data_IF_483208389510
#
_entry.id   IF_483208389510
#
_cell.length_a   1.000
_cell.length_b   1.000
_cell.length_c   1.000
_cell.angle_alpha   90.00
_cell.angle_beta   90.00
_cell.angle_gamma   90.00
#
_symmetry.space_group_name_H-M   'P 1'
#
loop_
_entity.id
_entity.type
_entity.pdbx_description
1 polymer ?
#
# COMPACT_ATOMS: atom_id res chain seq x y z
N UNK A 1 -4.24 -2.76 -10.35
CA UNK A 1 -4.46 -4.22 -9.69
C UNK A 1 -6.11 -4.68 -9.99
N UNK A 2 -7.13 -4.25 -10.58
CA UNK A 2 -8.31 -5.03 -10.59
C UNK A 2 -8.01 -6.21 -12.59
N UNK A 3 -7.07 -4.91 -12.94
CA UNK A 3 -7.28 -5.20 -14.86
C UNK A 3 -6.10 -5.94 -14.75
N UNK A 4 -5.05 -5.65 -13.76
CA UNK A 4 -3.75 -6.98 -13.93
C UNK A 4 -4.57 -8.46 -13.72
N UNK A 5 -5.51 -8.70 -12.24
CA UNK A 5 -5.81 -10.06 -11.94
C UNK A 5 -6.75 -10.13 -12.86
N UNK A 6 -8.01 -9.47 -13.21
CA UNK A 6 -8.33 -10.15 -14.81
C UNK A 6 -8.11 -10.36 -15.74
N UNK A 7 -6.61 -9.79 -15.84
CA UNK A 7 -6.32 -10.15 -17.71
C UNK A 7 -5.42 -11.50 -17.26
N UNK A 8 -4.70 -11.83 -15.93
CA UNK A 8 -4.10 -12.73 -15.71
C UNK A 8 -4.87 -13.89 -15.75
N UNK A 9 -6.29 -14.21 -15.11
CA UNK A 9 -7.22 -15.10 -15.41
C UNK A 9 -7.72 -15.26 -16.77
N UNK A 10 -8.05 -14.08 -17.37
CA UNK A 10 -8.27 -13.85 -19.10
C UNK A 10 -6.97 -15.07 -19.80
N UNK A 11 -6.04 -14.52 -19.56
CA UNK A 11 -4.62 -14.89 -20.13
C UNK A 11 -4.87 -16.38 -19.71
N UNK A 12 -5.04 -16.62 -18.69
CA UNK A 12 -4.53 -18.37 -18.36
C UNK A 12 -6.10 -19.33 -18.62
N UNK A 13 -6.65 -19.21 -19.24
CA UNK A 13 -7.96 -19.36 -19.24
C UNK A 13 -8.88 -20.27 -18.12
N UNK A 14 -8.52 -19.89 -16.78
CA UNK A 14 -9.38 -20.03 -15.55
C UNK A 14 -8.22 -19.42 -14.64
N UNK A 15 -8.53 -19.99 -12.94
CA UNK A 15 -8.09 -19.69 -11.97
C UNK A 15 -6.52 -20.22 -11.81
N UNK A 16 -5.64 -19.48 -11.42
CA UNK A 16 -4.26 -19.88 -10.85
C UNK A 16 -4.41 -21.45 -10.31
N UNK A 17 -3.97 -22.67 -10.56
CA UNK A 17 -3.73 -23.84 -9.77
C UNK A 17 -4.25 -23.71 -8.21
N UNK A 18 -4.77 -24.20 -7.55
CA UNK A 18 -5.22 -24.22 -6.78
C UNK A 18 -5.47 -22.90 -5.47
N UNK A 19 -6.36 -22.11 -6.28
CA UNK A 19 -7.19 -21.51 -5.67
C UNK A 19 -8.52 -21.91 -5.27
N UNK A 20 -8.83 -22.04 -4.12
CA UNK A 20 -10.03 -22.43 -3.08
C UNK A 20 -10.88 -21.45 -2.84
N UNK A 21 -10.25 -20.31 -2.66
CA UNK A 21 -11.01 -19.12 -2.55
C UNK A 21 -10.79 -17.99 -2.07
N UNK A 22 -11.34 -16.88 -3.10
CA UNK A 22 -10.77 -15.01 -3.21
C UNK A 22 -11.34 -14.99 -1.75
N UNK A 23 -10.80 -14.02 -1.15
CA UNK A 23 -11.40 -12.98 0.17
C UNK A 23 -10.57 -11.69 -0.06
N UNK A 24 -11.19 -10.37 0.29
CA UNK A 24 -10.28 -9.41 -0.07
C UNK A 24 -11.28 -8.34 0.17
N UNK A 25 -10.57 -6.94 0.50
CA UNK A 25 -11.28 -5.89 0.71
C UNK A 25 -11.85 -5.39 0.10
N UNK A 26 -13.38 -5.42 0.51
CA UNK A 26 -14.30 -4.28 -0.76
C UNK A 26 -14.23 -2.75 -0.45
N UNK A 27 -12.81 -2.31 -0.96
CA UNK A 27 -12.83 -0.94 -0.36
C UNK A 27 -13.02 0.27 -1.58
N UNK A 28 -13.52 0.05 -2.59
CA UNK A 28 -14.06 0.79 -3.49
C UNK A 28 -14.70 -0.02 -4.60
N UNK A 29 -15.77 0.65 -5.53
CA UNK A 29 -16.48 0.16 -6.42
C UNK A 29 -15.62 -1.13 -7.43
N UNK A 30 -14.73 -0.71 -7.68
CA UNK A 30 -13.25 -1.14 -8.46
C UNK A 30 -13.52 -2.98 -8.11
N UNK A 31 -12.96 -2.78 -6.19
CA UNK A 31 -12.53 -4.21 -5.96
C UNK A 31 -13.94 -4.84 -5.83
N UNK A 32 -14.95 -4.23 -5.86
CA UNK A 32 -17.05 -5.20 -5.62
C UNK A 32 -16.38 -5.70 -7.03
N UNK A 33 -16.92 -4.63 -8.22
CA UNK A 33 -16.88 -5.32 -9.10
C UNK A 33 -16.09 -6.67 -9.70
N UNK A 34 -14.57 -6.36 -9.33
CA UNK A 34 -13.55 -7.72 -9.62
C UNK A 34 -14.06 -8.88 -8.69
N UNK A 35 -13.99 -8.59 -7.42
CA UNK A 35 -15.29 -9.78 -6.50
C UNK A 35 -16.15 -10.58 -7.58
N UNK A 36 -17.12 -9.71 -7.94
CA UNK A 36 -18.25 -10.73 -8.61
C UNK A 36 -17.85 -11.14 -10.41
N UNK A 37 -16.80 -10.35 -10.89
CA UNK A 37 -15.77 -10.93 -12.30
C UNK A 37 -15.40 -11.99 -11.64
N UNK A 38 -14.53 -12.31 -10.68
CA UNK A 38 -13.66 -13.50 -10.76
C UNK A 38 -14.57 -14.18 -10.29
N UNK A 39 -15.99 -14.24 -9.33
CA UNK A 39 -16.34 -15.25 -9.48
C UNK A 39 -17.05 -16.19 -10.85
N UNK A 40 -17.84 -15.17 -11.31
CA UNK A 40 -18.52 -15.54 -12.66
C UNK A 40 -17.34 -16.41 -13.78
N UNK A 41 -16.25 -15.76 -13.97
CA UNK A 41 -14.90 -16.23 -14.50
C UNK A 41 -14.50 -17.33 -14.03
N UNK A 42 -14.39 -17.64 -12.96
CA UNK A 42 -13.47 -18.77 -12.61
C UNK A 42 -14.21 -20.33 -11.36
N UNK A 43 -15.34 -20.07 -11.37
CA UNK A 43 -16.40 -20.57 -10.55
C UNK A 43 -15.91 -21.08 -9.18
N UNK A 44 -14.89 -20.20 -8.77
CA UNK A 44 -14.29 -20.09 -7.18
C UNK A 44 -14.93 -19.16 -6.25
N UNK A 45 -15.32 -19.54 -5.50
CA UNK A 45 -16.23 -19.12 -3.91
C UNK A 45 -15.71 -17.50 -3.74
N UNK A 46 -16.27 -16.13 -4.21
CA UNK A 46 -15.63 -15.02 -3.11
C UNK A 46 -15.76 -14.73 -1.75
N UNK A 47 -15.08 -14.32 -1.48
CA UNK A 47 -15.66 -13.62 0.37
C UNK A 47 -15.16 -12.26 0.69
N UNK A 48 -16.08 -11.06 -0.05
CA UNK A 48 -16.00 -10.05 0.67
C UNK A 48 -16.02 -9.39 1.75
N UNK A 49 -14.96 -8.78 2.38
CA UNK A 49 -14.44 -8.53 3.64
C UNK A 49 -14.77 -6.67 3.56
N UNK A 50 -15.56 -6.56 4.45
CA UNK A 50 -16.48 -5.06 4.40
C UNK A 50 -15.60 -3.67 4.95
N UNK A 51 -14.81 -2.99 4.84
CA UNK A 51 -14.17 -1.88 5.39
C UNK A 51 -14.94 -0.82 5.25
N UNK A 52 -15.51 -0.33 6.63
CA UNK A 52 -15.75 0.84 6.62
C UNK A 52 -15.07 1.98 6.34
N UNK A 53 -15.91 3.33 6.04
CA UNK A 53 -15.61 4.58 5.30
C UNK A 53 -15.31 5.82 6.31
N UNK A 54 -16.00 5.42 7.25
CA UNK A 54 -16.08 6.07 8.73
C UNK A 54 -15.44 5.76 9.78
N UNK A 55 -14.55 6.92 10.47
CA UNK A 55 -13.48 6.41 11.25
C UNK A 55 -14.54 6.63 12.67
N UNK A 56 -15.00 5.95 13.51
CA UNK A 56 -15.83 5.72 14.17
C UNK A 56 -15.62 4.22 15.29
N UNK A 57 -15.72 4.52 16.75
CA UNK A 57 -15.43 3.62 17.50
C UNK A 57 -16.58 2.33 17.28
N UNK A 58 -17.61 2.61 16.85
CA UNK A 58 -19.04 1.78 16.00
C UNK A 58 -18.59 1.13 14.91
N UNK A 59 -17.71 2.05 14.08
CA UNK A 59 -16.84 1.35 12.89
C UNK A 59 -16.25 0.29 12.65
N UNK A 60 -14.82 0.70 13.69
CA UNK A 60 -14.40 -0.71 14.16
C UNK A 60 -14.90 -1.62 14.86
N UNK A 61 -15.56 -1.77 15.56
CA UNK A 61 -16.19 -2.58 16.39
C UNK A 61 -16.75 -3.65 15.04
N UNK A 62 -17.36 -3.00 14.25
CA UNK A 62 -17.86 -3.76 12.85
C UNK A 62 -17.36 -4.54 12.18
N UNK A 63 -15.86 -3.49 12.04
CA UNK A 63 -14.75 -4.03 10.93
C UNK A 63 -14.27 -5.36 12.05
N UNK A 64 -13.93 -5.74 12.92
CA UNK A 64 -13.72 -6.37 13.93
C UNK A 64 -14.79 -7.55 13.84
N UNK A 65 -15.80 -7.82 14.35
CA UNK A 65 -16.84 -8.61 13.59
C UNK A 65 -16.95 -8.95 12.26
N UNK A 66 -16.60 -8.03 11.50
CA UNK A 66 -16.45 -8.95 9.52
C UNK A 66 -15.11 -10.33 9.87
N UNK A 67 -14.13 -9.45 10.91
CA UNK A 67 -12.76 -10.24 10.78
C UNK A 67 -12.96 -11.76 11.35
N UNK A 68 -13.72 -11.55 12.42
CA UNK A 68 -14.07 -12.59 13.14
C UNK A 68 -15.27 -13.68 12.97
N UNK A 69 -15.89 -12.94 12.18
CA UNK A 69 -17.07 -13.96 11.11
C UNK A 69 -16.37 -14.24 9.88
N UNK A 70 -15.22 -13.93 9.11
CA UNK A 70 -14.46 -14.47 8.17
C UNK A 70 -13.31 -15.50 8.64
N UNK A 71 -12.73 -15.34 9.73
CA UNK A 71 -12.06 -16.25 10.49
C UNK A 71 -13.19 -18.13 10.82
N UNK A 72 -14.13 -17.28 11.28
CA UNK A 72 -15.29 -18.60 12.13
C UNK A 72 -15.78 -19.45 10.20
N UNK A 73 -15.54 -18.68 9.26
CA UNK A 73 -16.22 -19.00 8.11
C UNK A 73 -15.32 -20.20 7.32
N UNK A 74 -14.20 -19.48 7.26
CA UNK A 74 -12.74 -20.29 6.97
C UNK A 74 -12.85 -21.55 7.52
N UNK A 75 -12.98 -21.46 8.80
CA UNK A 75 -13.12 -22.61 9.39
C UNK A 75 -14.38 -23.80 9.07
N UNK A 76 -15.20 -23.06 9.10
CA UNK A 76 -17.30 -23.92 8.59
C UNK A 76 -16.82 -24.39 7.65
N UNK A 77 -16.14 -23.73 6.31
CA UNK A 77 -15.39 -24.57 4.71
C UNK A 77 -14.69 -25.38 4.93
N UNK A 78 -13.85 -25.42 5.56
CA UNK A 78 -12.51 -26.41 5.70
C UNK A 78 -11.54 -25.67 4.99
N UNK A 79 -11.29 -24.79 5.35
CA UNK A 79 -10.33 -24.02 4.38
C UNK A 79 -9.31 -23.49 5.77
N UNK A 80 -9.14 -23.48 7.00
CA UNK A 80 -8.28 -23.86 8.18
C UNK A 80 -8.98 -24.27 9.20
N UNK A 81 -8.30 -24.83 9.58
CA UNK A 81 -8.14 -25.56 10.87
C UNK A 81 -8.32 -24.70 12.48
N UNK A 82 -8.62 -23.39 12.36
CA UNK A 82 -8.74 -22.29 13.67
C UNK A 82 -7.87 -21.64 13.63
N UNK A 83 -8.17 -20.62 14.15
CA UNK A 83 -7.21 -19.32 14.66
C UNK A 83 -6.51 -19.98 16.04
N UNK A 84 -4.60 -19.84 15.69
CA UNK A 84 -3.85 -20.00 16.29
C UNK A 84 -3.74 -18.54 17.05
N UNK A 85 -4.30 -18.07 18.38
CA UNK A 85 -3.86 -16.92 18.82
C UNK A 85 -2.42 -16.45 19.03
N UNK A 86 -1.37 -17.49 19.40
CA UNK A 86 -0.34 -17.60 20.10
C UNK A 86 0.71 -17.42 18.58
N UNK A 87 0.20 -18.14 17.80
CA UNK A 87 1.32 -17.85 16.20
C UNK A 87 0.73 -16.95 15.71
N UNK A 88 -0.64 -16.44 15.74
CA UNK A 88 -0.91 -14.76 14.84
C UNK A 88 -0.02 -14.00 15.64
N UNK A 89 0.36 -13.77 17.44
CA UNK A 89 0.53 -12.68 17.80
C UNK A 89 2.01 -13.08 17.17
N UNK A 90 2.99 -13.83 17.43
CA UNK A 90 4.18 -14.58 17.13
C UNK A 90 4.32 -13.88 15.95
N UNK A 91 3.85 -14.14 14.93
CA UNK A 91 3.78 -13.65 13.35
C UNK A 91 3.62 -11.99 13.26
N UNK A 92 2.44 -11.63 13.83
CA UNK A 92 1.83 -10.70 13.71
C UNK A 92 3.69 -9.18 14.32
N UNK A 93 3.84 -9.71 15.39
CA UNK A 93 5.09 -9.34 16.22
C UNK A 93 6.44 -9.28 15.39
N UNK A 94 6.56 -10.18 14.45
CA UNK A 94 7.47 -10.37 13.23
C UNK A 94 7.61 -9.33 12.24
N UNK A 95 6.37 -9.20 11.73
CA UNK A 95 6.18 -8.77 10.57
C UNK A 95 5.60 -7.17 11.05
N UNK A 96 5.96 -6.62 12.18
CA UNK A 96 5.73 -5.19 12.47
C UNK A 96 7.13 -5.16 12.79
N UNK A 97 7.90 -5.41 13.37
CA UNK A 97 9.06 -5.56 13.24
C UNK A 97 9.86 -4.91 11.94
N UNK A 98 9.62 -5.71 10.84
CA UNK A 98 10.10 -5.75 9.42
C UNK A 98 9.44 -4.50 8.97
N UNK A 99 8.16 -4.17 9.21
CA UNK A 99 7.66 -3.41 8.70
C UNK A 99 7.89 -1.84 9.07
N UNK A 100 8.15 -1.88 10.42
CA UNK A 100 8.83 -0.59 11.21
C UNK A 100 10.58 -0.27 10.28
N UNK A 101 10.88 -1.87 10.23
CA UNK A 101 12.36 -1.52 9.75
C UNK A 101 12.71 -0.73 7.93
N UNK A 102 11.47 -1.59 7.13
CA UNK A 102 11.15 -1.17 6.24
C UNK A 102 10.39 0.45 6.04
N UNK A 103 9.60 1.09 6.92
CA UNK A 103 9.11 2.33 7.02
C UNK A 103 9.88 3.08 7.36
N UNK A 104 11.46 3.29 8.14
CA UNK A 104 12.66 3.54 8.34
C UNK A 104 13.31 3.88 7.26
N UNK A 105 13.48 2.48 6.47
CA UNK A 105 14.30 2.86 5.02
C UNK A 105 13.41 3.66 3.97
N UNK A 106 12.09 3.83 4.30
CA UNK A 106 11.40 3.87 3.66
C UNK A 106 11.22 5.88 3.41
N UNK A 107 11.53 6.51 5.02
CA UNK A 107 11.44 7.77 5.11
C UNK A 107 12.73 8.45 4.93
N UNK A 108 13.93 7.43 5.20
CA UNK A 108 15.40 8.26 5.22
C UNK A 108 15.51 8.50 3.71
N UNK A 109 15.23 8.31 2.62
CA UNK A 109 15.36 8.57 0.98
C UNK A 109 16.67 7.90 0.72
N UNK A 110 17.21 7.45 1.70
CA UNK A 110 18.34 7.07 1.42
C UNK A 110 19.14 5.88 0.60
N UNK A 111 18.25 4.52 0.74
CA UNK A 111 17.81 3.19 0.04
C UNK A 111 17.40 3.94 -1.85
N UNK A 112 18.52 3.24 -2.49
CA UNK A 112 17.97 3.70 -4.02
C UNK A 112 16.56 3.62 -4.18
N UNK A 113 15.74 4.41 -5.10
CA UNK A 113 14.19 4.41 -5.20
C UNK A 113 13.57 2.88 -5.94
N UNK A 114 14.58 2.40 -6.77
CA UNK A 114 14.12 0.97 -7.54
C UNK A 114 14.56 -0.21 -6.40
N UNK A 115 15.67 -0.18 -5.72
CA UNK A 115 15.55 -0.67 -4.64
C UNK A 115 14.44 -1.28 -3.48
N UNK A 116 14.33 0.04 -2.79
CA UNK A 116 13.06 0.63 -2.20
C UNK A 116 11.69 -0.07 -2.61
N UNK A 117 11.74 -0.01 -3.89
CA UNK A 117 10.25 -0.33 -4.58
C UNK A 117 10.12 -2.02 -4.52
N UNK A 118 11.08 -2.33 -4.85
CA UNK A 118 11.00 -3.82 -5.08
C UNK A 118 11.46 -4.15 -3.72
N UNK A 119 11.73 -3.79 -2.51
CA UNK A 119 11.93 -4.37 -1.54
C UNK A 119 10.10 -3.97 -0.57
N UNK A 120 9.28 -2.79 -1.19
CA UNK A 120 8.02 -2.84 -0.72
C UNK A 120 7.20 -3.77 -1.42
N UNK A 121 7.54 -3.98 -2.45
CA UNK A 121 6.63 -5.17 -3.63
C UNK A 121 7.31 -6.84 -3.11
N UNK A 122 7.86 -7.33 -2.75
CA UNK A 122 8.69 -8.45 -2.49
C UNK A 122 8.36 -8.40 -0.59
N UNK A 123 8.24 -7.52 0.11
CA UNK A 123 7.30 -7.27 1.88
C UNK A 123 5.95 -7.59 1.33
N UNK A 124 5.22 -6.68 0.62
CA UNK A 124 3.85 -7.12 0.10
C UNK A 124 3.58 -8.59 -0.31
N UNK A 125 4.49 -8.73 -1.03
CA UNK A 125 4.05 -10.55 -1.39
C UNK A 125 4.36 -11.59 -0.51
N UNK A 126 5.63 -11.18 0.49
CA UNK A 126 5.87 -12.61 0.86
C UNK A 126 5.39 -12.36 2.75
N UNK A 127 4.49 -10.99 3.11
CA UNK A 127 3.68 -11.04 4.22
C UNK A 127 2.30 -12.05 4.12
N UNK A 128 1.41 -12.96 3.67
CA UNK A 128 0.71 -14.11 3.67
C UNK A 128 1.80 -15.27 3.92
N UNK A 129 3.00 -15.41 3.60
CA UNK A 129 3.67 -17.06 3.79
C UNK A 129 4.84 -16.48 5.18
N UNK A 130 4.58 -15.75 5.95
CA UNK A 130 5.36 -15.41 7.52
C UNK A 130 6.52 -15.50 7.29
N UNK A 131 6.86 -14.57 6.13
CA UNK A 131 7.91 -13.65 5.79
C UNK A 131 8.86 -14.70 6.07
N UNK A 132 10.48 -14.11 5.12
CA UNK A 132 11.45 -14.51 4.47
C UNK A 132 12.77 -13.84 5.58
N UNK A 133 13.64 -14.87 5.93
CA UNK A 133 14.70 -14.29 6.67
C UNK A 133 15.32 -13.37 5.34
N UNK A 134 15.63 -13.92 5.03
CA UNK A 134 16.49 -13.14 3.38
C UNK A 134 15.62 -12.07 3.08
N UNK A 135 14.33 -11.95 2.81
CA UNK A 135 14.23 -10.53 2.85
C UNK A 135 13.88 -9.42 3.81
N UNK A 136 14.29 -10.13 5.44
CA UNK A 136 14.20 -9.54 6.41
C UNK A 136 15.79 -8.87 6.53
N UNK A 137 16.59 -9.75 6.10
CA UNK A 137 18.11 -9.16 5.90
C UNK A 137 18.30 -7.93 5.13
N UNK A 138 17.36 -8.04 3.83
CA UNK A 138 17.58 -7.11 2.86
C UNK A 138 16.46 -5.65 2.84
N UNK A 139 16.11 -6.02 4.27
CA UNK A 139 15.34 -4.56 4.73
C UNK A 139 15.94 -4.09 5.62
N UNK A 140 16.98 -5.05 6.26
CA UNK A 140 18.00 -4.41 7.60
C UNK A 140 19.07 -3.24 6.87
N UNK A 141 19.32 -4.30 6.15
CA UNK A 141 20.43 -3.71 5.03
C UNK A 141 20.10 -2.42 4.41
N UNK A 142 19.25 -2.48 3.76
CA UNK A 142 18.35 -1.16 3.47
C UNK A 142 17.91 -0.06 4.17
N UNK A 143 17.78 -0.32 5.62
CA UNK A 143 17.49 0.61 7.17
C UNK A 143 19.51 1.73 6.92
N UNK A 144 20.09 0.55 6.89
CA UNK A 144 21.31 1.35 7.39
C UNK A 144 22.75 1.37 6.21
N UNK A 145 21.57 2.22 5.01
CA UNK A 145 22.36 2.58 3.79
C UNK A 145 22.88 4.09 4.27
N UNK A 146 23.66 4.00 3.95
CA UNK A 146 24.85 5.74 4.19
C UNK A 146 24.56 6.69 3.01
N UNK A 147 23.60 6.28 2.10
CA UNK A 147 23.45 7.04 0.57
C UNK A 147 23.31 8.37 0.97
N UNK A 148 23.50 9.49 0.33
CA UNK A 148 23.42 11.26 0.39
C UNK A 148 22.71 11.31 -1.04
N UNK A 149 21.45 11.37 -1.17
CA UNK A 149 20.64 12.25 -2.38
C UNK A 149 20.74 13.62 -2.39
N UNK A 150 21.17 13.79 -3.74
CA UNK A 150 21.09 15.50 -3.93
C UNK A 150 20.06 16.15 -3.26
N UNK A 151 18.66 15.55 -3.40
CA UNK A 151 16.95 16.03 -2.38
C UNK A 151 16.66 15.02 -2.62
N UNK A 152 15.13 14.97 -1.81
CA UNK A 152 14.59 13.80 -1.59
C UNK A 152 12.89 14.67 -2.28
N UNK A 153 12.24 13.79 -3.16
CA UNK A 153 10.88 13.63 -3.18
C UNK A 153 10.20 12.63 -2.74
N UNK A 154 8.68 13.53 -1.74
CA UNK A 154 7.99 11.89 -1.91
C UNK A 154 7.35 11.22 -2.61
N UNK A 155 6.42 10.03 -2.85
CA UNK A 155 6.20 9.09 -3.46
C UNK A 155 5.17 8.57 -2.70
N UNK A 156 3.74 9.27 -2.69
CA UNK A 156 2.35 8.83 -3.02
C UNK A 156 1.67 8.05 -3.75
N UNK A 157 1.92 6.46 -3.73
CA UNK A 157 1.74 5.92 -4.94
C UNK A 157 0.18 4.84 -4.18
N UNK A 158 -0.39 4.55 -4.91
CA UNK A 158 -1.74 4.05 -5.22
C UNK A 158 -1.31 2.33 -6.20
N UNK A 159 -1.21 1.63 -4.92
CA UNK A 159 -0.72 -0.02 -5.76
C UNK A 159 -1.11 -0.16 -6.89
N UNK A 160 0.09 0.10 -7.99
CA UNK A 160 -0.01 -0.37 -9.16
C UNK A 160 -0.16 -1.80 -9.94
N UNK A 161 0.44 -1.57 -11.38
CA UNK A 161 0.55 -3.14 -11.95
C UNK A 161 2.22 -2.84 -11.14
N UNK A 162 2.35 -4.25 -10.92
CA UNK A 162 3.44 -4.71 -10.31
C UNK A 162 4.62 -4.46 -11.98
N UNK A 163 5.70 -3.70 -11.53
CA UNK A 163 6.85 -3.21 -12.81
C UNK A 163 6.45 -1.84 -13.49
N UNK A 164 5.44 -0.85 -13.13
CA UNK A 164 5.68 0.42 -13.48
C UNK A 164 6.43 0.91 -12.53
N UNK A 165 7.46 0.66 -13.10
CA UNK A 165 8.97 1.23 -12.18
C UNK A 165 9.02 3.03 -12.51
N UNK A 166 7.98 3.73 -13.12
CA UNK A 166 8.20 4.80 -13.84
C UNK A 166 8.96 6.31 -13.02
N UNK A 167 8.31 6.11 -11.65
CA UNK A 167 8.87 7.33 -10.68
C UNK A 167 10.18 7.20 -10.44
N UNK A 168 10.14 5.71 -9.79
CA UNK A 168 11.78 4.92 -8.96
C UNK A 168 12.60 4.92 -9.97
N UNK A 169 12.36 4.59 -11.18
CA UNK A 169 13.41 4.78 -12.32
C UNK A 169 13.91 6.19 -12.59
N UNK A 170 12.87 7.19 -12.95
CA UNK A 170 13.36 9.01 -13.00
C UNK A 170 13.76 9.66 -12.14
N UNK A 171 14.03 9.14 -10.49
CA UNK A 171 14.25 9.52 -9.11
C UNK A 171 15.94 8.69 -9.00
N UNK A 172 15.94 7.59 -10.00
CA UNK A 172 17.04 6.99 -9.19
C UNK A 172 18.28 7.44 -10.11
N UNK A 173 17.71 7.56 -11.71
CA UNK A 173 18.70 8.27 -13.08
C UNK A 173 19.12 9.46 -12.55
N UNK A 174 18.48 10.85 -11.78
CA UNK A 174 18.82 12.04 -11.53
C UNK A 174 19.71 11.54 -10.00
N UNK A 175 19.87 10.50 -9.54
CA UNK A 175 20.31 10.62 -7.94
C UNK A 175 19.17 11.14 -6.75
N UNK A 176 17.77 11.56 -7.21
CA UNK A 176 17.06 11.50 -6.25
C UNK A 176 17.04 10.96 -5.02
N UNK A 177 16.32 11.00 -3.76
CA UNK A 177 15.83 10.21 -2.70
C UNK A 177 14.65 9.77 -2.61
N UNK A 178 14.02 8.38 -2.72
CA UNK A 178 12.62 8.47 -2.47
C UNK A 178 12.34 8.51 -1.16
N UNK A 179 11.07 9.48 -0.54
CA UNK A 179 10.74 8.73 0.46
C UNK A 179 8.97 8.72 -0.25
N UNK A 180 9.03 7.22 0.61
CA UNK A 180 8.01 6.21 -0.14
C UNK A 180 6.85 6.60 1.09
N UNK A 181 5.59 6.81 0.75
CA UNK A 181 4.43 6.98 1.30
C UNK A 181 3.28 6.19 1.11
N UNK A 182 3.10 4.88 0.27
CA UNK A 182 1.80 4.21 -0.10
C UNK A 182 0.79 4.38 0.36
N UNK A 183 -0.33 3.96 -0.37
CA UNK A 183 -1.75 4.06 -0.44
C UNK A 183 -1.77 2.80 0.51
N UNK A 184 -2.00 2.93 1.75
CA UNK A 184 -2.71 1.93 3.07
C UNK A 184 -1.58 0.74 3.05
N UNK A 185 -0.09 0.83 2.45
CA UNK A 185 0.78 0.29 2.98
C UNK A 185 1.37 -0.26 4.11
N UNK A 186 3.09 0.92 4.20
CA UNK A 186 3.43 0.57 5.28
C UNK A 186 2.87 1.08 6.62
N UNK A 187 2.43 2.27 6.14
CA UNK A 187 1.62 3.47 6.46
C UNK A 187 0.41 3.16 7.66
N UNK A 188 -0.51 2.14 7.17
CA UNK A 188 -1.37 0.96 7.32
C UNK A 188 -1.09 0.22 8.42
N UNK A 189 -0.28 -0.01 8.70
CA UNK A 189 0.51 -1.31 9.79
C UNK A 189 0.90 -0.59 10.72
N UNK A 190 0.28 -1.10 12.12
CA UNK A 190 0.13 -0.49 13.43
C UNK A 190 1.68 -0.48 13.96
N UNK A 191 1.89 0.10 14.58
CA UNK A 191 2.94 0.93 15.44
C UNK A 191 3.31 -0.08 16.89
N UNK A 192 4.42 -0.54 17.40
CA UNK A 192 4.85 -1.27 18.48
C UNK A 192 4.40 -2.66 18.30
N UNK A 193 4.60 -3.55 19.46
CA UNK A 193 3.75 -5.09 19.68
C UNK A 193 2.60 -5.08 19.44
N UNK A 194 2.00 -6.45 18.61
CA UNK A 194 0.99 -6.99 19.49
C UNK A 194 0.47 -7.45 20.38
N UNK A 195 -0.96 -7.18 20.95
CA UNK A 195 -1.08 -8.14 21.95
C UNK A 195 -0.78 -10.24 21.55
N UNK A 196 0.07 -10.89 22.74
CA UNK A 196 0.96 -11.47 22.25
C UNK A 196 -0.04 -12.90 22.08
N UNK A 197 -1.83 -12.58 22.16
CA UNK A 197 -2.27 -13.71 21.74
C UNK A 197 -3.73 -13.02 21.09
N UNK A 198 -3.84 -12.50 19.91
CA UNK A 198 -4.63 -11.63 19.58
C UNK A 198 -5.74 -12.19 18.57
N UNK A 199 -7.02 -12.34 19.03
CA UNK A 199 -8.19 -12.73 18.47
C UNK A 199 -8.04 -11.73 16.63
N UNK A 200 -8.85 -12.19 15.76
CA UNK A 200 -9.06 -11.94 14.43
C UNK A 200 -9.40 -10.27 14.81
N UNK A 201 -10.83 -9.76 15.38
CA UNK A 201 -11.28 -8.63 15.82
C UNK A 201 -10.25 -7.76 16.35
N UNK A 202 -9.03 -8.22 17.45
CA UNK A 202 -8.40 -7.40 18.12
C UNK A 202 -7.49 -6.55 16.66
N UNK A 203 -6.73 -7.59 16.13
CA UNK A 203 -6.22 -7.27 15.37
C UNK A 203 -6.41 -6.46 14.37
N UNK A 204 -8.18 -6.47 13.62
CA UNK A 204 -8.90 -5.62 12.70
C UNK A 204 -9.19 -4.39 12.98
N UNK A 205 -9.00 -3.89 15.00
CA UNK A 205 -9.47 -3.03 15.59
C UNK A 205 -8.35 -2.12 15.12
N UNK A 206 -7.25 -2.78 15.95
CA UNK A 206 -5.62 -2.19 15.54
C UNK A 206 -5.54 -1.73 14.08
N UNK A 207 -5.44 -2.52 12.96
CA UNK A 207 -5.35 -2.05 11.59
C UNK A 207 -6.35 -1.17 11.04
N UNK A 208 -7.99 -1.07 11.56
CA UNK A 208 -8.48 -0.07 10.98
C UNK A 208 -7.86 1.23 12.00
N UNK A 209 -7.25 1.30 12.74
CA UNK A 209 -7.21 2.69 13.67
C UNK A 209 -5.59 3.29 13.01
N UNK A 210 -5.03 2.08 12.81
CA UNK A 210 -3.59 2.50 11.83
C UNK A 210 -3.66 3.17 10.37
N UNK A 211 -4.69 2.78 9.75
CA UNK A 211 -5.04 2.72 8.23
C UNK A 211 -4.91 4.30 7.39
N UNK A 212 -3.83 4.59 6.71
CA UNK A 212 -3.90 5.95 6.36
C UNK A 212 -4.67 6.06 5.20
N UNK A 213 -6.01 6.05 5.02
CA UNK A 213 -6.53 6.13 3.58
C UNK A 213 -7.22 7.38 3.33
N UNK A 214 -7.12 8.13 1.76
CA UNK A 214 -8.07 9.25 1.68
C UNK A 214 -9.76 8.57 1.56
N UNK A 215 -10.16 7.20 1.43
CA UNK A 215 -11.17 7.15 1.37
C UNK A 215 -12.18 7.23 3.21
N UNK A 216 -11.18 7.09 3.64
CA UNK A 216 -11.98 7.10 5.45
C UNK A 216 -11.88 8.42 5.93
N UNK A 217 -13.64 8.99 6.40
CA UNK A 217 -13.57 9.76 6.61
C UNK A 217 -14.68 10.23 8.23
N UNK A 218 -13.96 11.43 8.85
CA UNK A 218 -13.08 12.50 8.27
C UNK A 218 -11.45 11.82 8.06
N UNK A 219 -10.88 12.63 7.03
CA UNK A 219 -9.63 11.99 6.42
C UNK A 219 -8.40 13.40 6.84
N UNK A 220 -8.67 14.61 7.38
CA UNK A 220 -8.12 15.25 8.02
C UNK A 220 -6.68 14.60 8.95
N UNK A 221 -6.74 13.44 9.13
CA UNK A 221 -5.56 12.96 9.86
C UNK A 221 -4.44 12.44 8.88
N UNK A 222 -5.24 11.86 7.66
CA UNK A 222 -3.91 11.39 6.78
C UNK A 222 -3.24 12.86 6.21
N UNK A 223 -4.00 13.84 5.95
CA UNK A 223 -2.80 15.26 5.37
C UNK A 223 -2.36 15.67 6.40
N UNK A 224 -2.66 15.64 7.91
CA UNK A 224 -1.86 16.14 9.04
C UNK A 224 -0.19 15.06 9.00
N UNK A 225 -0.82 13.80 8.66
CA UNK A 225 0.92 13.01 8.68
C UNK A 225 1.08 13.23 7.42
N UNK A 226 0.82 13.38 6.60
CA UNK A 226 1.64 13.86 5.16
C UNK A 226 2.39 15.07 5.21
N UNK A 227 1.47 16.26 5.85
CA UNK A 227 2.34 17.56 6.20
C UNK A 227 3.55 16.93 7.03
N UNK A 228 3.29 16.50 8.52
CA UNK A 228 4.34 15.84 9.07
C UNK A 228 5.67 15.24 8.03
N UNK A 229 5.62 14.47 7.41
CA UNK A 229 6.13 13.47 7.10
C UNK A 229 7.32 14.36 5.80
N UNK A 230 6.39 15.38 5.04
CA UNK A 230 6.71 15.97 4.50
C UNK A 230 8.70 16.79 5.02
N UNK A 231 7.45 17.46 6.23
CA UNK A 231 8.60 18.16 7.09
C UNK A 231 9.68 17.34 7.84
N UNK A 232 9.57 16.16 7.96
CA UNK A 232 10.30 15.49 8.85
C UNK A 232 11.34 14.83 7.70
N UNK A 233 10.75 14.36 6.49
CA UNK A 233 12.04 13.98 5.62
C UNK A 233 12.88 15.09 4.86
N UNK A 234 12.31 16.16 4.93
CA UNK A 234 12.53 17.38 4.17
C UNK A 234 12.70 17.35 2.20
N UNK A 235 11.49 16.55 1.83
CA UNK A 235 11.17 16.53 1.01
C UNK A 235 11.12 17.33 -0.18
N UNK A 236 11.18 17.41 -1.09
CA UNK A 236 11.57 18.93 -1.65
C UNK A 236 9.73 19.40 -2.89
N UNK A 237 9.44 18.05 -2.88
CA UNK A 237 7.89 18.15 -3.36
C UNK A 237 7.23 16.71 -2.95
N UNK A 238 6.53 16.45 -3.76
CA UNK A 238 5.47 15.44 -3.46
C UNK A 238 4.67 14.98 -5.03
N UNK A 239 5.20 13.51 -5.45
CA UNK A 239 4.37 13.27 -6.40
C UNK A 239 3.41 12.34 -5.96
N UNK A 240 1.97 12.37 -6.55
CA UNK A 240 1.01 11.43 -6.19
C UNK A 240 0.48 10.72 -7.48
N UNK A 241 1.18 9.35 -7.39
CA UNK A 241 1.00 8.51 -8.86
C UNK A 241 -0.55 8.00 -8.30
N UNK A 242 -1.54 8.07 -8.94
CA UNK A 242 -2.69 7.33 -9.00
C UNK A 242 -2.40 6.22 -10.39
N UNK A 243 -3.37 5.47 -10.29
CA UNK A 243 -4.44 4.81 -11.38
C UNK A 243 -5.99 5.26 -12.13
N UNK A 244 -5.99 5.61 -13.19
CA UNK A 244 -7.08 6.23 -13.73
C UNK A 244 -8.02 5.40 -13.01
N UNK A 245 -9.21 5.67 -12.84
CA UNK A 245 -10.56 5.40 -12.24
C UNK A 245 -10.07 5.57 -10.61
N UNK A 246 -8.96 5.77 -10.39
CA UNK A 246 -8.74 5.93 -8.58
C UNK A 246 -8.89 6.97 -7.94
N UNK A 247 -10.17 7.24 -8.03
CA UNK A 247 -11.16 8.56 -7.36
C UNK A 247 -10.85 9.27 -5.77
N UNK A 248 -10.56 8.56 -5.44
CA UNK A 248 -9.51 8.57 -3.57
C UNK A 248 -8.98 9.44 -3.63
N UNK A 249 -7.42 9.34 -4.19
CA UNK A 249 -6.79 10.70 -4.29
C UNK A 249 -6.62 11.81 -5.42
N UNK A 250 -7.33 11.43 -6.67
CA UNK A 250 -7.40 11.92 -7.62
C UNK A 250 -8.63 13.11 -7.22
N UNK A 251 -9.75 13.13 -6.44
CA UNK A 251 -10.31 13.91 -5.37
C UNK A 251 -10.05 14.94 -4.85
N UNK A 252 -8.57 13.97 -4.43
CA UNK A 252 -8.10 15.23 -3.11
C UNK A 252 -6.87 15.80 -3.79
N UNK A 253 -6.66 15.80 -5.03
CA UNK A 253 -5.42 16.74 -5.19
C UNK A 253 -5.62 18.68 -5.73
N UNK A 254 -6.36 18.79 -5.24
CA UNK A 254 -7.17 20.24 -5.26
C UNK A 254 -6.36 20.18 -3.60
N UNK A 255 -6.53 20.02 -2.45
CA UNK A 255 -6.18 20.29 -1.19
C UNK A 255 -4.97 19.44 -1.00
N UNK A 256 -4.47 18.73 -1.66
CA UNK A 256 -3.06 18.34 -1.35
C UNK A 256 -2.33 19.12 -1.71
N UNK A 257 -2.64 20.23 -2.94
CA UNK A 257 -1.82 21.32 -3.59
C UNK A 257 -1.95 22.53 -2.51
N UNK A 258 -2.98 22.84 -1.82
CA UNK A 258 -3.49 23.68 -1.04
C UNK A 258 -2.36 24.12 0.65
N UNK A 259 -2.51 22.30 0.92
CA UNK A 259 -2.13 22.09 2.00
C UNK A 259 -1.06 21.91 2.20
N UNK A 260 -0.04 21.50 1.51
CA UNK A 260 1.07 20.43 1.78
C UNK A 260 2.12 22.39 1.26
N UNK A 261 3.15 22.29 2.13
CA UNK A 261 4.22 23.27 1.70
C UNK A 261 4.92 22.94 1.09
N UNK A 262 4.79 21.72 -0.05
CA UNK A 262 5.63 22.11 -1.15
C UNK A 262 5.11 21.68 -2.61
N UNK A 263 5.55 22.01 -3.46
CA UNK A 263 5.09 21.45 -4.90
C UNK A 263 4.41 19.99 -5.31
N UNK A 264 3.44 19.88 -5.44
CA UNK A 264 2.61 18.77 -5.51
C UNK A 264 2.26 18.47 -7.16
N UNK A 265 2.93 17.07 -7.74
CA UNK A 265 2.23 16.61 -9.13
C UNK A 265 1.35 15.31 -8.67
N UNK A 266 0.27 15.22 -9.73
CA UNK A 266 -0.65 14.39 -9.48
C UNK A 266 -0.80 13.53 -10.79
N UNK A 267 -0.09 12.73 -10.57
CA UNK A 267 -0.03 11.99 -12.52
C UNK A 267 -1.09 10.55 -12.05
N UNK A 268 -2.46 11.11 -12.87
CA UNK A 268 -3.20 10.07 -13.55
C UNK A 268 -3.12 9.54 -14.99
N UNK A 269 -2.61 7.66 -14.45
CA UNK A 269 -2.19 7.20 -15.30
C UNK A 269 -2.98 5.65 -15.64
N UNK A 270 -2.84 5.97 -17.16
CA UNK A 270 -3.34 4.24 -17.34
C UNK A 270 -2.33 3.11 -17.18
N UNK A 271 -2.43 2.16 -18.04
CA UNK A 271 -1.36 1.16 -18.33
C UNK A 271 -0.85 0.79 -19.61
N UNK A 272 -1.14 2.42 -20.77
CA UNK A 272 -1.07 2.45 -21.74
C UNK A 272 0.79 2.91 -22.40
N UNK A 273 1.38 2.50 -22.99
CA UNK A 273 2.30 3.18 -23.36
C UNK A 273 2.22 4.72 -23.72
N UNK A 274 1.50 5.14 -24.00
CA UNK A 274 1.43 6.38 -24.44
C UNK A 274 0.68 7.21 -23.48
N UNK A 275 0.08 6.60 -22.26
CA UNK A 275 0.22 7.12 -21.20
C UNK A 275 1.42 7.08 -19.99
N UNK A 276 2.10 6.09 -20.11
CA UNK A 276 3.22 6.04 -19.47
C UNK A 276 4.29 7.55 -19.88
N UNK A 277 3.99 7.43 -21.42
CA UNK A 277 5.26 9.07 -21.98
C UNK A 277 4.36 9.98 -21.63
N UNK A 278 3.42 9.91 -21.11
CA UNK A 278 3.02 11.45 -20.87
C UNK A 278 3.21 11.63 -19.50
N UNK A 279 3.11 10.66 -18.64
CA UNK A 279 3.61 10.83 -17.45
C UNK A 279 4.70 10.82 -16.93
N UNK A 280 5.72 10.52 -17.62
CA UNK A 280 7.76 10.26 -17.70
C UNK A 280 8.04 12.00 -18.05
N UNK A 281 7.09 12.54 -19.08
CA UNK A 281 6.89 14.35 -19.73
C UNK A 281 6.87 14.93 -18.50
N UNK A 282 5.57 14.58 -18.12
CA UNK A 282 5.47 15.65 -16.54
C UNK A 282 6.14 15.64 -15.43
N UNK A 283 6.73 14.47 -15.06
CA UNK A 283 7.47 13.96 -14.04
C UNK A 283 8.80 14.80 -14.38
N UNK A 284 9.38 14.44 -15.90
CA UNK A 284 10.08 15.37 -15.89
C UNK A 284 10.44 16.71 -16.05
N UNK A 285 9.56 17.49 -16.35
CA UNK A 285 9.41 19.32 -16.23
C UNK A 285 8.87 18.91 -15.00
N UNK A 286 8.31 18.15 -13.74
CA UNK A 286 8.24 18.37 -12.26
C UNK A 286 9.60 18.79 -11.94
N UNK A 287 10.49 17.75 -11.91
CA UNK A 287 11.77 17.30 -11.29
C UNK A 287 12.66 18.24 -11.77
N UNK A 288 12.59 19.32 -12.80
CA UNK A 288 13.31 20.24 -13.52
C UNK A 288 13.14 21.37 -12.29
N UNK A 289 11.49 21.54 -12.43
CA UNK A 289 11.17 22.63 -11.80
C UNK A 289 12.05 22.92 -10.17
N UNK A 290 11.78 21.60 -9.88
CA UNK A 290 12.44 21.04 -8.32
C UNK A 290 13.44 21.75 -8.03
N UNK A 291 14.60 20.99 -8.91
CA UNK A 291 15.96 21.47 -9.79
C UNK A 291 16.48 22.90 -9.66
N UNK A 292 15.91 23.60 -10.06
CA UNK A 292 15.67 24.89 -10.65
C UNK A 292 15.24 25.63 -9.35
N UNK A 293 14.58 25.10 -8.81
CA UNK A 293 14.06 25.60 -6.95
C UNK A 293 15.07 26.00 -5.90
N UNK A 294 15.91 24.58 -6.14
CA UNK A 294 17.07 24.09 -5.06
C UNK A 294 18.36 24.87 -4.75
#
# INVERSE_FOLDING_TARGET
AVKAVLGAVVARKGPPAKVDVWAGLATCDGTRRLFGELEDMTGVPVIPLHLPSTRTAEAAGYYAGEMEAFAGSAVERGFSEGWDAARAGAYEAAFRRAAGALRRAALSGRTGPVELTDLLMDFSAACPTGGDAALFGRIERAESRERSPTYRVALLEVPGAPGDGLVPEALSARGVGMVALGCGGLWGIPEGPPPPAPSPGDLAREYFEAVLCARSRPNDYVFARLEETVAETGAAGLVVSTMRFCDMWFAERLRLRTRLPVPVLVLDRDLSPAGRETAANRLDAFLDSLEASL
#
